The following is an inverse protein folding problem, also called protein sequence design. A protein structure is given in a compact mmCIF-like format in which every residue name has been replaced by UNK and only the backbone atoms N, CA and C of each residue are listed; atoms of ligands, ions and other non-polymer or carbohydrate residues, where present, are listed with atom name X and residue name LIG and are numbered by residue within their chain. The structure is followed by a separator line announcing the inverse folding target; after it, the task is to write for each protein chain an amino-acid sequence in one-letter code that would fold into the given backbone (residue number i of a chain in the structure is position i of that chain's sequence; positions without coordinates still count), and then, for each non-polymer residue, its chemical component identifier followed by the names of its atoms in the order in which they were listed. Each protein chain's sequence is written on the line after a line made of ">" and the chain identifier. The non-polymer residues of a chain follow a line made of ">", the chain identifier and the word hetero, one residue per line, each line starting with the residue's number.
data_IF_298884037613
#
_entry.id   IF_298884037613
#
_cell.length_a   1.000
_cell.length_b   1.000
_cell.length_c   1.000
_cell.angle_alpha   90.00
_cell.angle_beta   90.00
_cell.angle_gamma   90.00
#
_symmetry.space_group_name_H-M   'P 1'
#
loop_
_entity.id
_entity.type
_entity.pdbx_description
1 polymer ?
#
# COMPACT_ATOMS: atom_id res chain seq x y z
N UNK A 1 -18.62 -19.99 -14.80
CA UNK A 1 -18.41 -18.82 -14.48
C UNK A 1 -18.83 -18.07 -15.96
N UNK A 2 -18.48 -17.10 -16.49
CA UNK A 2 -19.26 -16.02 -17.42
C UNK A 2 -17.85 -15.73 -17.72
N UNK A 3 -17.82 -15.52 -19.00
CA UNK A 3 -16.41 -15.24 -19.53
C UNK A 3 -16.54 -13.70 -20.49
N UNK A 4 -16.62 -12.90 -19.95
CA UNK A 4 -16.94 -11.74 -20.74
C UNK A 4 -15.56 -10.75 -21.18
N UNK A 5 -14.36 -11.26 -20.90
CA UNK A 5 -13.06 -10.43 -21.41
C UNK A 5 -12.20 -11.41 -21.08
N UNK A 6 -10.77 -11.70 -21.78
CA UNK A 6 -9.49 -12.41 -21.36
C UNK A 6 -8.96 -11.94 -20.18
N UNK A 7 -9.39 -11.24 -19.10
CA UNK A 7 -8.95 -10.58 -18.01
C UNK A 7 -10.14 -12.33 -16.68
N UNK A 8 -11.20 -12.53 -17.28
CA UNK A 8 -12.10 -13.60 -16.77
C UNK A 8 -11.77 -14.84 -16.88
N UNK A 9 -11.25 -14.96 -18.40
CA UNK A 9 -10.05 -16.37 -18.34
C UNK A 9 -8.96 -16.13 -17.44
N UNK A 10 -7.94 -14.99 -17.76
CA UNK A 10 -6.76 -15.30 -16.90
C UNK A 10 -7.28 -15.54 -15.25
N UNK A 11 -8.63 -14.94 -14.66
CA UNK A 11 -8.66 -15.31 -13.39
C UNK A 11 -9.44 -16.51 -12.98
N UNK A 12 -9.81 -17.55 -13.96
CA UNK A 12 -10.23 -18.14 -13.83
C UNK A 12 -9.32 -19.57 -14.20
N UNK A 13 -7.93 -19.50 -14.60
CA UNK A 13 -6.87 -20.12 -14.36
C UNK A 13 -6.17 -20.54 -13.01
N UNK A 14 -6.36 -18.97 -12.68
CA UNK A 14 -5.79 -18.20 -11.75
C UNK A 14 -6.41 -19.25 -10.35
N UNK A 15 -7.95 -19.14 -10.49
CA UNK A 15 -8.50 -19.78 -9.41
C UNK A 15 -9.03 -21.34 -9.44
N UNK A 16 -8.64 -21.82 -10.37
CA UNK A 16 -8.45 -23.29 -10.40
C UNK A 16 -7.01 -23.96 -10.45
N UNK A 17 -6.45 -23.15 -9.95
CA UNK A 17 -4.70 -24.16 -10.63
C UNK A 17 -4.60 -24.99 -10.39
N UNK A 18 -5.32 -25.98 -8.75
CA UNK A 18 -5.20 -27.07 -8.80
C UNK A 18 -5.91 -28.39 -9.81
N UNK A 19 -6.47 -27.46 -10.44
CA UNK A 19 -6.88 -28.63 -11.79
C UNK A 19 -6.01 -28.68 -13.04
N UNK A 20 -5.33 -27.78 -13.13
CA UNK A 20 -4.43 -28.06 -14.05
C UNK A 20 -2.49 -27.97 -14.28
N UNK A 21 -2.32 -27.55 -12.71
CA UNK A 21 -1.22 -27.65 -12.53
C UNK A 21 0.01 -28.51 -12.60
N UNK A 22 -0.78 -29.58 -13.06
CA UNK A 22 0.01 -31.47 -12.90
C UNK A 22 -0.33 -31.62 -14.62
N UNK A 23 -0.61 -30.74 -15.36
CA UNK A 23 -0.27 -30.73 -16.72
C UNK A 23 0.33 -29.67 -17.89
N UNK A 24 0.02 -28.30 -17.25
CA UNK A 24 0.52 -27.13 -17.08
C UNK A 24 1.47 -26.18 -16.03
N UNK A 25 2.46 -26.20 -17.09
CA UNK A 25 3.35 -25.45 -16.02
C UNK A 25 2.94 -24.17 -15.46
N UNK A 26 2.82 -23.27 -16.94
CA UNK A 26 2.22 -21.49 -16.41
C UNK A 26 1.17 -21.28 -17.75
N UNK A 27 0.54 -20.62 -17.11
CA UNK A 27 -0.44 -19.74 -18.15
C UNK A 27 -0.16 -18.37 -18.24
N UNK A 28 0.23 -17.95 -19.36
CA UNK A 28 -0.14 -16.09 -19.95
C UNK A 28 -1.23 -15.86 -20.75
N UNK A 29 -2.12 -15.03 -20.08
CA UNK A 29 -3.66 -14.48 -20.95
C UNK A 29 -2.98 -12.98 -21.56
N UNK A 30 -3.47 -12.97 -22.72
CA UNK A 30 -3.41 -11.57 -22.95
C UNK A 30 -4.90 -11.16 -23.82
N UNK A 31 -4.98 -10.15 -24.38
CA UNK A 31 -6.56 -9.92 -25.13
C UNK A 31 -6.55 -10.74 -26.27
N UNK A 32 -4.85 -10.56 -26.85
CA UNK A 32 -5.16 -11.09 -28.37
C UNK A 32 -4.72 -13.01 -28.22
N UNK A 33 -4.33 -13.47 -27.23
CA UNK A 33 -3.71 -14.69 -27.51
C UNK A 33 -4.20 -15.64 -25.71
N UNK A 34 -3.56 -16.64 -25.34
CA UNK A 34 -3.25 -17.44 -24.71
C UNK A 34 -2.29 -18.41 -24.61
N UNK A 35 -1.21 -18.24 -23.64
CA UNK A 35 -0.05 -19.00 -23.96
C UNK A 35 -0.17 -19.81 -22.44
N UNK A 36 0.14 -21.02 -23.19
CA UNK A 36 0.18 -22.76 -21.98
C UNK A 36 1.76 -22.91 -22.52
N UNK A 37 2.16 -23.14 -21.35
CA UNK A 37 3.48 -23.23 -21.05
C UNK A 37 3.31 -24.85 -20.61
N UNK A 38 3.83 -25.93 -21.30
CA UNK A 38 3.63 -27.46 -20.73
C UNK A 38 4.63 -28.29 -21.25
N UNK A 39 4.94 -29.09 -20.13
CA UNK A 39 5.87 -30.25 -20.44
C UNK A 39 5.69 -31.03 -21.87
N UNK A 40 6.95 -31.29 -22.99
CA UNK A 40 6.57 -32.14 -23.49
C UNK A 40 5.72 -33.59 -24.00
N UNK A 41 5.73 -34.00 -22.75
CA UNK A 41 5.07 -35.31 -22.21
C UNK A 41 3.59 -34.96 -22.00
N UNK A 42 3.04 -33.52 -22.14
CA UNK A 42 1.80 -33.13 -21.57
C UNK A 42 1.03 -33.20 -22.85
N UNK A 43 1.75 -32.66 -23.82
CA UNK A 43 0.69 -32.14 -25.06
C UNK A 43 -1.05 -32.77 -25.55
N UNK A 44 -1.21 -34.13 -25.03
CA UNK A 44 -2.23 -34.65 -25.12
C UNK A 44 -2.86 -34.54 -24.13
N UNK A 45 -2.58 -34.76 -22.68
CA UNK A 45 -3.50 -34.30 -21.95
C UNK A 45 -4.04 -32.75 -21.81
N UNK A 46 -3.48 -31.26 -22.23
CA UNK A 46 -3.40 -29.99 -21.80
C UNK A 46 -4.76 -30.25 -22.60
N UNK A 47 -4.98 -30.03 -23.98
CA UNK A 47 -6.46 -30.10 -24.87
C UNK A 47 -7.51 -30.82 -23.76
N UNK A 48 -7.40 -31.98 -23.12
CA UNK A 48 -8.23 -32.22 -22.31
C UNK A 48 -8.60 -31.55 -20.99
N UNK A 49 -7.53 -31.48 -20.20
CA UNK A 49 -7.61 -29.78 -19.35
C UNK A 49 -8.40 -28.81 -19.62
N UNK A 50 -8.28 -28.12 -20.97
CA UNK A 50 -8.52 -26.69 -21.10
C UNK A 50 -10.29 -27.26 -21.34
N UNK A 51 -10.64 -28.43 -21.81
CA UNK A 51 -11.92 -28.80 -21.90
C UNK A 51 -12.49 -29.13 -21.04
N UNK A 52 -12.07 -29.31 -19.47
CA UNK A 52 -12.85 -29.62 -18.62
C UNK A 52 -12.63 -28.34 -17.92
N UNK A 53 -11.68 -27.28 -17.95
CA UNK A 53 -11.74 -26.17 -17.56
C UNK A 53 -12.81 -25.26 -18.03
N UNK A 54 -12.79 -25.43 -19.35
CA UNK A 54 -13.75 -24.03 -20.09
C UNK A 54 -15.46 -24.50 -20.22
N UNK A 55 -15.08 -25.88 -20.77
CA UNK A 55 -16.52 -26.95 -21.32
C UNK A 55 -16.69 -26.32 -22.45
N UNK A 56 -17.77 -25.88 -22.83
CA UNK A 56 -18.36 -25.89 -24.09
C UNK A 56 -17.85 -24.16 -24.73
N UNK A 57 -16.93 -23.03 -23.76
CA UNK A 57 -16.64 -22.03 -24.41
C UNK A 57 -15.21 -22.62 -24.76
N UNK A 58 -14.75 -23.90 -24.91
CA UNK A 58 -13.47 -24.05 -25.57
C UNK A 58 -13.53 -24.82 -26.83
N UNK A 59 -13.36 -23.95 -27.98
CA UNK A 59 -13.37 -24.63 -29.60
C UNK A 59 -11.95 -25.39 -29.68
N UNK A 60 -12.07 -26.70 -29.31
CA UNK A 60 -11.79 -27.74 -29.54
C UNK A 60 -10.64 -27.34 -31.29
N UNK A 61 -11.44 -27.45 -31.94
CA UNK A 61 -10.86 -27.38 -33.43
C UNK A 61 -10.12 -26.44 -34.03
N UNK A 62 -10.28 -25.78 -33.35
CA UNK A 62 -9.71 -24.16 -33.97
C UNK A 62 -8.53 -23.71 -32.37
N UNK A 63 -8.89 -24.31 -31.82
CA UNK A 63 -7.82 -24.02 -30.00
C UNK A 63 -8.03 -22.94 -29.69
N UNK A 64 -8.73 -22.32 -29.32
CA UNK A 64 -9.83 -21.02 -28.65
C UNK A 64 -10.80 -21.13 -27.84
N UNK A 65 -10.63 -20.15 -27.12
CA UNK A 65 -11.75 -19.70 -26.01
C UNK A 65 -12.70 -18.57 -26.74
N UNK A 66 -13.83 -19.13 -26.77
CA UNK A 66 -15.06 -18.27 -27.07
C UNK A 66 -15.73 -17.18 -25.75
N UNK A 67 -15.83 -16.03 -25.55
CA UNK A 67 -16.35 -15.41 -24.82
C UNK A 67 -18.11 -15.31 -24.63
N UNK A 68 -18.53 -15.01 -23.61
CA UNK A 68 -19.85 -15.24 -23.44
C UNK A 68 -20.66 -14.19 -23.89
N UNK A 69 -19.77 -13.12 -24.44
CA UNK A 69 -20.39 -12.20 -25.31
C UNK A 69 -19.85 -11.96 -26.60
N UNK A 70 -20.72 -11.97 -27.59
CA UNK A 70 -20.03 -11.32 -28.87
C UNK A 70 -20.00 -12.69 -29.94
N UNK A 71 -19.17 -12.22 -30.41
CA UNK A 71 -18.19 -13.55 -31.45
C UNK A 71 -16.84 -13.72 -30.78
N UNK A 72 -16.19 -13.00 -30.27
CA UNK A 72 -14.81 -12.92 -29.55
C UNK A 72 -14.19 -14.49 -29.40
N UNK A 73 -13.04 -15.20 -30.44
CA UNK A 73 -12.58 -15.99 -29.89
C UNK A 73 -11.15 -15.71 -29.21
N UNK A 74 -10.27 -16.52 -28.36
CA UNK A 74 -8.63 -15.93 -27.75
C UNK A 74 -8.23 -17.01 -28.56
N UNK A 75 -7.47 -17.01 -29.34
CA UNK A 75 -6.18 -18.33 -29.54
C UNK A 75 -5.78 -18.76 -28.42
N UNK A 76 -4.93 -20.28 -28.65
CA UNK A 76 -4.45 -21.14 -27.00
C UNK A 76 -3.16 -21.64 -28.07
N UNK A 77 -2.38 -21.34 -27.69
CA UNK A 77 -0.58 -21.41 -28.30
C UNK A 77 -0.16 -21.95 -27.12
N UNK A 78 0.71 -23.24 -27.28
CA UNK A 78 1.35 -23.97 -26.92
C UNK A 78 2.45 -23.83 -26.91
N UNK A 79 3.45 -23.38 -25.54
CA UNK A 79 4.55 -23.68 -25.84
C UNK A 79 5.18 -24.73 -24.56
N UNK A 80 6.24 -25.66 -25.60
CA UNK A 80 7.15 -26.86 -24.35
C UNK A 80 8.14 -25.78 -23.77
N UNK A 81 7.93 -25.96 -22.55
CA UNK A 81 8.76 -25.79 -21.59
C UNK A 81 9.10 -26.84 -20.25
N UNK A 82 10.58 -27.05 -20.37
CA UNK A 82 10.35 -28.52 -19.30
C UNK A 82 10.79 -26.90 -17.97
N UNK A 83 11.11 -25.79 -17.67
CA UNK A 83 11.62 -25.06 -16.78
C UNK A 83 9.89 -24.91 -15.96
N UNK A 84 9.99 -25.96 -14.74
CA UNK A 84 9.04 -25.35 -13.38
C UNK A 84 8.89 -23.68 -12.47
N UNK A 85 10.54 -23.45 -13.52
CA UNK A 85 10.30 -22.01 -13.02
C UNK A 85 9.28 -21.11 -13.74
N UNK A 86 9.17 -21.85 -15.21
CA UNK A 86 8.16 -20.68 -15.24
C UNK A 86 6.26 -20.47 -15.22
N UNK A 87 6.20 -21.15 -13.89
CA UNK A 87 4.84 -21.25 -13.35
C UNK A 87 4.42 -20.67 -12.48
N UNK A 88 5.10 -19.77 -12.14
CA UNK A 88 4.94 -18.72 -10.80
C UNK A 88 4.79 -17.16 -12.04
N UNK A 89 4.22 -16.41 -12.58
CA UNK A 89 4.35 -15.04 -11.95
C UNK A 89 5.05 -14.99 -11.21
N UNK A 90 6.21 -13.71 -11.14
CA UNK A 90 6.87 -14.10 -9.96
C UNK A 90 5.68 -12.71 -8.84
N UNK A 91 5.61 -13.13 -7.87
CA UNK A 91 4.67 -12.89 -6.51
C UNK A 91 5.22 -11.26 -6.39
N UNK A 92 4.58 -10.46 -7.39
CA UNK A 92 5.04 -9.12 -6.83
C UNK A 92 4.17 -8.36 -5.61
N UNK A 93 4.93 -7.39 -4.76
CA UNK A 93 4.03 -6.67 -3.89
C UNK A 93 2.77 -6.23 -4.68
N UNK A 94 1.92 -6.20 -5.11
CA UNK A 94 1.27 -5.08 -6.16
C UNK A 94 -0.31 -6.28 -5.57
N UNK A 95 -1.11 -5.34 -5.52
CA UNK A 95 -2.69 -5.88 -4.98
C UNK A 95 -3.12 -6.81 -6.06
N UNK A 96 -3.16 -6.75 -7.01
CA UNK A 96 -3.28 -7.38 -8.18
C UNK A 96 -2.78 -8.92 -8.27
N UNK A 97 -1.43 -9.19 -7.89
CA UNK A 97 -0.92 -9.96 -7.44
C UNK A 97 -1.63 -11.20 -5.84
N UNK A 98 -1.75 -10.46 -5.48
CA UNK A 98 -2.52 -11.09 -3.85
C UNK A 98 -3.66 -11.33 -4.56
N UNK A 99 -4.74 -11.71 -5.43
CA UNK A 99 -5.85 -12.14 -6.01
C UNK A 99 -5.61 -13.42 -6.17
N UNK A 100 -4.47 -13.62 -6.86
CA UNK A 100 -3.86 -15.18 -7.15
C UNK A 100 -3.05 -15.67 -6.18
N UNK A 101 -2.64 -15.40 -5.36
CA UNK A 101 -2.29 -16.16 -4.19
C UNK A 101 -3.04 -17.05 -3.56
N UNK A 102 -2.85 -18.54 -3.01
CA UNK A 102 -3.53 -19.35 -2.30
C UNK A 102 -3.11 -18.91 -0.86
N UNK A 103 -1.93 -18.77 -0.79
CA UNK A 103 -1.08 -18.06 0.85
C UNK A 103 -0.51 -17.23 1.15
N UNK A 104 -0.28 -16.93 2.18
CA UNK A 104 0.38 -15.30 2.28
C UNK A 104 1.56 -15.82 1.69
N UNK A 105 2.62 -14.47 1.06
CA UNK A 105 3.70 -14.32 0.83
C UNK A 105 4.73 -15.49 0.99
N UNK A 106 5.57 -16.07 0.39
CA UNK A 106 6.60 -16.37 1.16
C UNK A 106 7.58 -15.60 2.08
N UNK A 107 7.88 -16.15 3.36
CA UNK A 107 8.72 -15.05 4.10
C UNK A 107 9.53 -14.43 3.23
N UNK A 108 10.15 -13.81 2.93
CA UNK A 108 11.49 -13.20 2.34
C UNK A 108 12.29 -12.49 3.54
N UNK A 109 13.77 -12.74 3.24
CA UNK A 109 14.23 -12.66 4.36
C UNK A 109 14.86 -11.10 3.86
N UNK A 110 14.22 -10.07 4.48
CA UNK A 110 13.88 -8.75 4.47
C UNK A 110 15.01 -8.23 5.45
N UNK A 111 16.14 -7.26 5.10
CA UNK A 111 17.16 -6.88 6.13
C UNK A 111 16.15 -5.98 6.90
N UNK A 112 16.31 -5.75 8.33
CA UNK A 112 15.73 -4.89 8.91
C UNK A 112 15.83 -3.38 8.62
N UNK A 113 15.32 -2.87 8.56
CA UNK A 113 14.85 -1.30 8.48
C UNK A 113 15.99 -0.30 9.92
N UNK A 114 16.40 0.23 9.64
CA UNK A 114 17.84 0.78 10.62
C UNK A 114 16.38 1.87 11.13
N UNK A 115 15.47 2.30 10.64
CA UNK A 115 14.44 3.78 11.03
C UNK A 115 13.23 2.99 10.72
N UNK A 116 12.20 3.45 11.77
CA UNK A 116 10.66 2.69 11.10
C UNK A 116 10.31 3.50 9.92
N UNK A 117 9.56 3.47 9.34
CA UNK A 117 8.64 3.97 8.54
C UNK A 117 7.15 3.05 8.83
N UNK A 118 6.36 4.55 8.70
CA UNK A 118 4.50 4.35 9.22
C UNK A 118 4.09 5.04 7.86
N UNK A 119 3.23 4.39 7.29
CA UNK A 119 2.04 4.72 6.66
C UNK A 119 0.74 4.95 7.05
N UNK A 120 0.19 6.09 6.23
CA UNK A 120 -1.15 6.10 6.41
C UNK A 120 -1.90 6.14 5.44
N UNK A 121 -3.11 5.59 4.94
CA UNK A 121 -3.80 5.06 4.19
C UNK A 121 -5.22 5.13 4.43
N UNK A 122 -5.81 5.15 3.41
CA UNK A 122 -7.41 5.36 3.63
C UNK A 122 -7.84 4.29 2.17
N UNK A 123 -9.14 4.07 2.55
CA UNK A 123 -9.68 3.40 1.49
C UNK A 123 -10.45 4.71 0.61
N UNK A 124 -11.45 5.98 1.48
CA UNK A 124 -12.12 6.98 0.55
C UNK A 124 -10.82 7.95 1.13
N UNK A 125 -11.02 9.22 0.34
CA UNK A 125 -10.47 10.60 0.41
C UNK A 125 -11.66 11.15 1.50
N UNK A 126 -11.16 12.04 2.28
CA UNK A 126 -11.89 13.31 2.86
C UNK A 126 -12.32 12.64 4.72
N UNK A 127 -11.09 11.64 4.27
CA UNK A 127 -11.70 10.76 5.80
C UNK A 127 -10.68 11.14 6.86
N UNK A 128 -9.71 12.43 6.83
CA UNK A 128 -9.00 12.68 7.48
C UNK A 128 -7.32 12.23 7.55
N UNK A 129 -7.40 11.38 6.77
CA UNK A 129 -5.51 10.79 6.50
C UNK A 129 -4.69 11.87 6.99
N UNK A 130 -4.40 12.96 5.80
CA UNK A 130 -3.34 13.24 5.83
C UNK A 130 -3.49 14.30 7.21
N UNK A 131 -4.54 14.70 8.02
CA UNK A 131 -4.74 15.10 8.72
C UNK A 131 -3.82 14.72 10.32
N UNK A 132 -4.41 12.80 10.23
CA UNK A 132 -3.85 12.22 11.29
C UNK A 132 -2.51 12.01 11.24
N UNK A 133 -2.13 12.18 9.85
CA UNK A 133 -0.71 12.12 10.29
C UNK A 133 0.04 13.10 10.71
N UNK A 134 -0.44 14.55 10.15
CA UNK A 134 0.38 15.54 10.83
C UNK A 134 0.05 15.78 12.34
N UNK A 135 -1.23 15.36 12.64
CA UNK A 135 -1.14 15.40 14.30
C UNK A 135 -0.61 14.23 15.32
N UNK A 136 -0.06 12.91 14.14
CA UNK A 136 0.87 11.98 14.36
C UNK A 136 2.27 12.98 14.48
N UNK A 137 2.64 13.54 14.04
CA UNK A 137 3.90 14.00 13.59
C UNK A 137 4.17 15.48 14.85
N UNK A 138 2.65 15.90 15.31
CA UNK A 138 2.83 17.19 16.50
C UNK A 138 3.07 16.44 18.05
N UNK A 139 2.50 14.94 18.05
CA UNK A 139 2.06 13.87 18.94
C UNK A 139 3.68 13.25 19.12
N UNK A 140 4.67 12.77 18.08
CA UNK A 140 5.98 12.25 18.05
C UNK A 140 6.74 13.86 18.87
N UNK A 141 6.56 14.60 18.31
CA UNK A 141 7.25 15.84 18.31
C UNK A 141 7.33 16.06 19.46
N UNK A 142 5.98 15.94 20.37
CA UNK A 142 5.81 16.66 22.09
C UNK A 142 6.49 15.86 22.95
N UNK A 143 6.75 14.33 22.45
CA UNK A 143 6.80 13.10 23.04
C UNK A 143 8.29 12.72 23.32
N UNK A 144 8.82 13.34 21.83
CA UNK A 144 10.47 12.97 21.68
C UNK A 144 11.08 14.22 22.13
N UNK A 145 10.56 15.44 22.78
CA UNK A 145 11.06 16.71 22.69
C UNK A 145 12.72 16.97 22.91
N UNK A 146 12.88 16.43 24.20
CA UNK A 146 14.02 15.96 24.49
C UNK A 146 15.22 15.35 24.40
N UNK A 147 14.22 14.70 23.01
CA UNK A 147 15.75 13.62 22.56
C UNK A 147 16.27 13.97 21.49
N UNK A 148 17.73 13.90 21.25
CA UNK A 148 18.11 14.16 19.93
C UNK A 148 17.59 14.09 18.77
N UNK A 149 16.57 13.00 18.62
CA UNK A 149 16.28 12.54 17.33
C UNK A 149 15.14 12.99 17.17
N UNK A 150 14.23 14.06 17.53
CA UNK A 150 12.83 14.22 17.64
C UNK A 150 12.12 14.39 16.08
N UNK A 151 13.30 14.75 14.90
CA UNK A 151 12.71 14.83 13.31
C UNK A 151 12.80 13.74 12.62
N UNK A 152 11.47 13.98 11.71
CA UNK A 152 10.73 13.24 11.08
C UNK A 152 11.59 13.41 9.52
N UNK A 153 11.13 12.29 8.42
CA UNK A 153 10.87 12.46 7.36
C UNK A 153 9.26 12.12 7.30
N UNK A 154 8.83 13.35 6.63
CA UNK A 154 7.36 13.27 6.06
C UNK A 154 7.34 13.56 4.35
N UNK A 155 6.33 12.35 4.11
CA UNK A 155 6.28 12.26 2.63
C UNK A 155 4.88 12.14 2.23
N UNK A 156 4.82 12.87 1.06
CA UNK A 156 3.19 12.83 0.89
C UNK A 156 3.16 11.82 -0.67
N UNK A 157 2.76 10.81 -0.59
CA UNK A 157 2.91 10.11 -1.33
C UNK A 157 1.34 9.48 -2.24
N UNK A 158 0.61 11.02 -2.01
CA UNK A 158 -0.50 10.67 -2.85
C UNK A 158 -0.30 11.70 -4.04
N UNK A 159 0.36 10.65 -4.97
CA UNK A 159 0.73 11.30 -6.24
C UNK A 159 -0.83 11.30 -7.65
N UNK A 160 -1.90 11.27 -6.90
CA UNK A 160 -3.08 12.28 -7.93
C UNK A 160 -3.94 13.31 -6.89
N UNK A 161 -3.72 13.50 -5.80
CA UNK A 161 -4.56 14.71 -4.78
C UNK A 161 -3.55 15.05 -3.51
N UNK A 162 -2.40 15.50 -3.79
CA UNK A 162 -1.10 15.59 -3.18
C UNK A 162 -1.59 16.89 -2.08
N UNK A 163 -1.89 16.40 -0.61
CA UNK A 163 -2.86 16.74 -0.24
C UNK A 163 -2.06 17.83 1.27
N UNK A 164 -1.11 17.40 1.53
CA UNK A 164 0.04 17.68 1.93
C UNK A 164 1.14 18.96 1.48
N UNK A 165 1.20 18.17 -0.08
CA UNK A 165 2.09 19.25 -1.16
C UNK A 165 1.76 20.77 -1.24
N UNK A 166 -0.19 20.31 -1.49
CA UNK A 166 -0.71 21.94 -2.03
C UNK A 166 -1.09 22.46 -0.45
N UNK A 167 -1.24 22.23 0.48
CA UNK A 167 -1.10 22.80 1.91
C UNK A 167 -0.03 23.38 2.08
N UNK A 168 1.55 23.23 2.04
CA UNK A 168 2.74 23.46 2.16
C UNK A 168 3.26 24.60 1.34
N UNK A 169 3.26 26.21 1.51
CA UNK A 169 2.95 27.26 0.79
C UNK A 169 4.50 27.66 0.24
N UNK A 170 5.34 26.76 0.35
CA UNK A 170 7.12 26.76 0.01
C UNK A 170 7.42 25.58 -0.31
N UNK A 171 7.10 25.11 -1.54
CA UNK A 171 7.74 24.07 -2.61
C UNK A 171 9.33 24.65 -3.66
N UNK A 172 10.35 24.54 -3.07
CA UNK A 172 11.02 25.40 -4.11
C UNK A 172 11.86 23.41 -5.01
N UNK A 173 11.69 24.52 -6.55
CA UNK A 173 11.99 23.62 -7.62
C UNK A 173 13.00 22.74 -7.19
N UNK A 174 14.17 22.99 -6.29
CA UNK A 174 15.55 22.48 -6.42
C UNK A 174 15.11 21.33 -5.22
N UNK A 175 14.14 21.20 -4.31
CA UNK A 175 14.27 20.00 -3.78
C UNK A 175 14.16 19.13 -4.75
N UNK A 176 14.00 17.51 -3.85
CA UNK A 176 13.54 16.39 -4.24
C UNK A 176 12.14 15.75 -3.85
N UNK A 177 11.57 15.38 -4.72
CA UNK A 177 10.24 14.85 -4.85
C UNK A 177 10.11 13.48 -4.59
N UNK A 178 8.67 12.82 -4.17
CA UNK A 178 8.34 11.49 -4.16
C UNK A 178 8.38 10.88 -6.06
N UNK A 179 7.95 12.07 -6.70
CA UNK A 179 7.76 11.81 -8.26
C UNK A 179 9.30 11.32 -9.11
N UNK A 180 10.15 11.82 -8.33
CA UNK A 180 11.67 11.96 -8.77
C UNK A 180 12.10 10.71 -8.30
N UNK A 181 11.50 10.15 -7.14
CA UNK A 181 11.73 8.97 -6.47
C UNK A 181 11.64 7.92 -7.28
N UNK A 182 9.93 8.24 -7.42
CA UNK A 182 9.42 6.70 -8.45
C UNK A 182 10.35 6.85 -9.66
N UNK A 183 10.53 8.01 -10.37
CA UNK A 183 11.33 7.80 -11.96
C UNK A 183 12.95 7.37 -11.46
N UNK A 184 13.30 7.76 -11.00
CA UNK A 184 14.77 7.04 -10.81
C UNK A 184 14.61 5.21 -9.75
N UNK A 185 13.88 5.00 -9.37
CA UNK A 185 13.48 3.81 -9.07
C UNK A 185 12.85 2.57 -10.43
N UNK A 186 12.52 3.02 -11.47
CA UNK A 186 12.22 2.84 -12.84
C UNK A 186 13.21 2.86 -13.31
N UNK A 187 14.30 3.94 -13.46
CA UNK A 187 15.49 3.96 -14.27
C UNK A 187 16.29 2.81 -13.52
N UNK A 188 16.48 1.97 -13.02
CA UNK A 188 17.17 1.12 -11.92
C UNK A 188 18.47 2.21 -11.51
N UNK A 189 18.56 3.00 -10.92
CA UNK A 189 19.54 3.84 -10.42
C UNK A 189 19.27 3.29 -8.96
N UNK A 190 20.64 2.71 -8.86
CA UNK A 190 21.13 2.37 -7.32
C UNK A 190 20.63 3.06 -5.93
N UNK A 191 19.90 2.41 -4.89
CA UNK A 191 19.47 2.89 -3.87
C UNK A 191 20.16 3.75 -3.49
N UNK A 192 21.82 4.13 -3.42
CA UNK A 192 22.86 4.74 -2.31
C UNK A 192 22.84 5.83 -3.15
N UNK A 193 22.61 5.91 -4.42
CA UNK A 193 22.65 6.82 -5.47
C UNK A 193 21.57 7.95 -5.54
N UNK A 194 20.57 7.10 -5.39
CA UNK A 194 18.84 7.82 -5.06
C UNK A 194 19.00 8.50 -3.81
N UNK A 195 19.65 7.91 -2.42
CA UNK A 195 19.40 8.71 -1.01
C UNK A 195 20.55 9.17 -0.87
N UNK A 196 21.55 9.39 -1.68
CA UNK A 196 22.48 10.49 -2.12
C UNK A 196 21.96 11.51 -2.37
N UNK A 197 21.21 11.67 -3.37
CA UNK A 197 20.56 12.77 -4.00
C UNK A 197 19.11 13.14 -3.00
N UNK A 198 19.05 12.90 -2.56
CA UNK A 198 17.61 12.62 -1.86
C UNK A 198 18.06 13.36 -0.60
N UNK A 199 18.91 13.14 0.24
CA UNK A 199 19.52 13.71 1.25
C UNK A 199 19.92 15.38 1.09
N UNK A 200 20.84 15.15 -0.22
CA UNK A 200 21.40 16.55 -0.86
C UNK A 200 20.20 17.72 -0.64
N UNK A 201 19.21 17.23 -1.30
CA UNK A 201 18.04 18.30 -1.96
C UNK A 201 16.88 18.57 -0.91
N UNK A 202 16.51 17.69 -0.06
CA UNK A 202 15.47 17.40 1.21
C UNK A 202 16.24 18.51 2.05
N UNK A 203 16.99 18.93 2.24
CA UNK A 203 17.39 19.97 3.48
C UNK A 203 16.91 20.98 3.71
N UNK A 204 16.39 21.41 2.09
CA UNK A 204 15.76 22.92 2.21
C UNK A 204 13.97 22.73 2.06
N UNK A 205 13.82 21.73 2.69
CA UNK A 205 12.18 21.49 2.53
C UNK A 205 11.60 21.07 3.86
N UNK A 206 11.40 21.69 3.95
CA UNK A 206 10.72 21.52 5.71
C UNK A 206 9.40 21.55 6.31
N UNK A 207 8.46 20.90 7.24
CA UNK A 207 7.12 21.40 8.10
C UNK A 207 7.79 21.48 9.54
N UNK A 208 7.21 22.96 9.67
CA UNK A 208 7.59 23.54 11.42
C UNK A 208 6.65 22.49 12.10
N UNK A 209 6.83 22.07 13.39
CA UNK A 209 5.83 21.85 14.20
C UNK A 209 6.49 22.80 15.38
N UNK A 210 5.66 22.91 15.95
CA UNK A 210 5.76 24.06 17.59
C UNK A 210 5.24 22.79 18.88
N UNK A 211 5.99 22.48 19.61
CA UNK A 211 5.94 22.14 20.76
C UNK A 211 5.87 22.92 22.00
N UNK A 212 5.43 22.82 22.89
CA UNK A 212 5.49 23.81 24.31
C UNK A 212 6.59 24.29 24.57
N UNK A 213 7.86 23.78 24.38
CA UNK A 213 9.38 23.88 24.41
C UNK A 213 10.09 24.80 23.30
N UNK A 214 9.76 24.28 22.34
CA UNK A 214 10.75 24.84 21.10
C UNK A 214 9.89 24.30 19.77
N UNK A 215 10.64 24.79 18.75
CA UNK A 215 10.07 24.39 16.96
C UNK A 215 11.42 23.81 16.31
N UNK A 216 10.49 22.43 16.07
CA UNK A 216 11.33 21.31 15.51
C UNK A 216 11.20 21.55 13.77
N UNK A 217 11.97 21.23 13.26
CA UNK A 217 11.57 21.73 11.83
C UNK A 217 11.93 19.73 11.18
N UNK A 218 10.72 19.55 10.72
CA UNK A 218 10.72 17.93 10.19
C UNK A 218 11.08 18.05 8.55
N UNK A 219 11.70 17.50 7.76
CA UNK A 219 11.82 17.35 7.01
C UNK A 219 10.80 16.92 5.65
N UNK A 220 10.50 17.69 4.88
CA UNK A 220 9.55 17.27 3.99
C UNK A 220 9.60 16.97 2.22
N UNK A 221 9.32 15.67 2.14
CA UNK A 221 9.27 14.99 0.42
C UNK A 221 8.05 15.32 0.00
N UNK A 222 7.95 16.23 -0.73
CA UNK A 222 7.03 16.48 -1.28
C UNK A 222 6.67 15.73 -2.46
N UNK A 223 5.19 15.32 -3.29
CA UNK A 223 4.63 14.57 -4.22
C UNK A 223 5.23 14.88 -5.26
N UNK A 224 5.19 16.55 -5.73
CA UNK A 224 5.92 16.95 -7.02
C UNK A 224 6.79 18.21 -6.46
N UNK A 225 7.96 18.41 -7.46
CA UNK A 225 8.71 20.33 -7.03
C UNK A 225 8.02 21.17 -8.22
N UNK A 226 7.08 20.29 -9.35
CA UNK A 226 6.78 21.37 -10.33
C UNK A 226 5.22 20.57 -10.62
N UNK A 227 4.59 21.34 -10.97
CA UNK A 227 3.05 20.73 -11.46
C UNK A 227 2.80 19.50 -12.72
N UNK A 228 3.46 19.94 -13.04
CA UNK A 228 3.54 19.26 -14.56
C UNK A 228 3.88 18.10 -14.53
N UNK A 229 4.75 17.39 -13.89
CA UNK A 229 5.16 16.07 -12.90
C UNK A 229 4.09 15.52 -12.71
N UNK A 230 2.90 15.58 -12.28
CA UNK A 230 1.70 15.21 -12.17
C UNK A 230 1.05 14.61 -13.23
N UNK A 231 0.92 15.50 -14.07
CA UNK A 231 0.45 15.11 -15.49
C UNK A 231 1.18 14.07 -16.34
N UNK A 232 2.54 14.25 -16.30
CA UNK A 232 3.57 13.17 -17.10
C UNK A 232 4.34 12.44 -16.21
N UNK A 233 3.49 11.50 -15.50
CA UNK A 233 3.90 10.72 -14.54
C UNK A 233 4.19 9.47 -15.46
N UNK A 234 5.80 9.10 -15.83
CA UNK A 234 6.35 8.22 -16.47
C UNK A 234 6.26 6.61 -15.67
N UNK A 235 6.65 6.88 -14.25
CA UNK A 235 7.04 5.84 -13.52
C UNK A 235 5.82 4.77 -13.47
N UNK A 236 5.45 3.19 -13.45
CA UNK A 236 4.62 2.47 -13.47
C UNK A 236 4.65 1.54 -12.20
N UNK A 237 3.99 1.23 -11.61
CA UNK A 237 3.73 0.14 -10.31
C UNK A 237 4.32 -0.82 -10.50
N UNK A 238 4.96 -1.42 -11.39
CA UNK A 238 5.28 -2.52 -11.91
C UNK A 238 6.96 -2.44 -12.33
N UNK A 239 7.33 -1.55 -12.72
CA UNK A 239 8.76 -0.36 -12.55
C UNK A 239 9.21 -0.80 -11.49
N UNK A 240 8.24 0.17 -10.31
CA UNK A 240 8.88 0.44 -9.00
C UNK A 240 8.99 -0.85 -8.04
N UNK A 241 8.31 -1.96 -8.59
CA UNK A 241 8.68 -3.21 -7.37
C UNK A 241 9.43 -4.04 -8.35
N UNK A 242 10.31 -3.77 -8.75
CA UNK A 242 11.34 -4.30 -10.28
C UNK A 242 11.96 -5.25 -9.70
N UNK A 243 11.85 -6.53 -10.67
CA UNK A 243 12.32 -7.72 -11.22
C UNK A 243 13.65 -7.71 -10.72
N UNK A 244 14.53 -7.12 -10.13
CA UNK A 244 15.88 -7.41 -9.41
C UNK A 244 16.15 -8.08 -7.90
N UNK A 245 14.97 -7.88 -7.24
CA UNK A 245 15.06 -8.10 -5.66
C UNK A 245 15.29 -6.93 -5.22
N UNK A 246 13.98 -5.92 -5.59
CA UNK A 246 13.83 -5.04 -4.72
C UNK A 246 12.50 -4.48 -4.80
N UNK A 247 11.83 -5.53 -4.50
CA UNK A 247 10.06 -5.27 -4.10
C UNK A 247 9.93 -4.49 -3.21
N UNK A 248 10.45 -4.02 -2.16
CA UNK A 248 10.58 -2.81 -1.11
C UNK A 248 11.47 -1.83 -1.24
N UNK A 249 11.80 -1.83 -1.95
CA UNK A 249 12.72 -0.13 -2.11
C UNK A 249 12.44 0.82 -1.49
N UNK A 250 10.73 1.02 -1.69
CA UNK A 250 10.75 2.38 -0.75
C UNK A 250 10.76 2.54 0.22
N UNK A 251 10.66 1.41 0.98
CA UNK A 251 10.64 1.67 2.73
C UNK A 251 12.06 1.63 2.94
N UNK A 252 13.15 0.68 2.55
CA UNK A 252 14.63 0.92 2.41
C UNK A 252 15.01 2.43 2.14
N UNK A 253 14.97 3.09 1.13
CA UNK A 253 15.24 4.28 0.77
C UNK A 253 14.78 5.42 2.15
N UNK A 254 13.23 5.10 2.35
CA UNK A 254 12.80 6.01 3.63
C UNK A 254 13.82 5.89 5.26
N UNK A 255 14.37 4.67 5.07
CA UNK A 255 14.92 4.17 6.45
C UNK A 255 16.31 5.13 6.30
N UNK A 256 16.97 4.41 4.62
CA UNK A 256 18.36 5.12 4.96
C UNK A 256 18.07 6.42 4.31
N UNK A 257 17.12 7.46 4.16
CA UNK A 257 17.24 8.67 4.78
C UNK A 257 17.22 9.15 5.55
N UNK A 258 16.40 8.28 6.80
CA UNK A 258 16.20 9.16 8.31
C UNK A 258 17.75 8.61 8.51
N UNK A 259 18.47 7.51 8.39
CA UNK A 259 20.10 7.29 9.01
C UNK A 259 20.50 8.50 8.86
N UNK A 260 20.84 8.97 7.49
CA UNK A 260 21.67 9.89 7.26
C UNK A 260 21.38 10.65 7.23
N UNK A 261 20.31 11.67 7.68
CA UNK A 261 20.03 13.01 7.88
C UNK A 261 19.44 13.13 9.58
N UNK A 262 19.71 12.31 10.14
CA UNK A 262 19.69 12.03 11.69
C UNK A 262 18.29 12.27 11.96
N UNK A 263 17.16 11.41 11.57
CA UNK A 263 15.41 11.50 11.62
C UNK A 263 15.21 10.32 12.39
N UNK A 264 14.20 10.38 13.11
CA UNK A 264 13.43 9.20 13.97
C UNK A 264 13.31 7.95 13.20
N UNK A 265 12.17 8.43 12.52
CA UNK A 265 10.82 7.86 11.63
C UNK A 265 10.69 8.52 10.13
N UNK A 266 10.35 7.47 9.14
CA UNK A 266 9.56 8.29 8.36
C UNK A 266 7.97 7.75 8.33
N UNK A 267 7.31 8.96 7.92
CA UNK A 267 5.96 9.34 8.11
C UNK A 267 5.22 9.52 6.73
N UNK A 268 4.41 8.56 6.18
CA UNK A 268 4.17 8.83 4.85
C UNK A 268 2.86 8.52 4.92
N UNK A 269 2.26 9.38 3.70
CA UNK A 269 0.73 10.08 3.36
C UNK A 269 0.55 9.24 2.07
N UNK A 270 -0.15 8.06 1.79
CA UNK A 270 -0.26 7.10 1.13
C UNK A 270 -1.80 7.70 -0.17
N UNK A 271 -2.27 7.56 -1.11
CA UNK A 271 -2.84 7.70 -1.73
C UNK A 271 -4.11 7.32 -1.06
N UNK A 272 -5.25 7.60 -1.78
CA UNK A 272 -6.84 7.22 -1.36
C UNK A 272 -7.00 5.92 -1.92
N UNK A 273 -7.74 4.93 -1.65
CA UNK A 273 -8.28 3.90 -2.85
C UNK A 273 -7.01 2.61 -2.56
N UNK A 274 -7.91 2.02 -3.86
CA UNK A 274 -7.03 0.49 -3.87
C UNK A 274 -5.67 1.15 -5.21
N UNK A 275 -4.79 1.07 -5.05
CA UNK A 275 -3.55 1.94 -5.85
C UNK A 275 -2.67 1.18 -5.51
N UNK A 276 -1.77 0.68 -6.94
CA UNK A 276 -0.61 -0.33 -6.80
C UNK A 276 0.87 0.57 -6.53
N UNK A 277 0.52 2.11 -6.69
CA UNK A 277 1.45 2.81 -6.23
C UNK A 277 2.00 3.01 -4.71
N UNK A 278 0.70 2.41 -4.43
CA UNK A 278 1.11 2.04 -2.43
C UNK A 278 1.03 0.76 -2.25
N UNK A 279 1.01 -0.35 -3.02
CA UNK A 279 1.00 -1.68 -2.57
C UNK A 279 2.39 -1.78 -2.28
N UNK A 280 3.30 -1.25 -2.59
CA UNK A 280 4.61 -1.55 -2.30
C UNK A 280 5.31 -1.55 -0.97
N UNK A 281 4.16 -0.45 -0.17
CA UNK A 281 4.03 0.41 0.79
C UNK A 281 3.54 -0.80 1.63
N UNK A 282 2.45 -0.90 1.55
CA UNK A 282 1.07 -1.43 1.82
C UNK A 282 1.31 -3.15 2.33
N UNK A 283 2.12 -3.50 1.52
CA UNK A 283 2.44 -5.20 1.35
C UNK A 283 4.34 -5.64 2.25
N UNK A 284 4.54 -4.09 2.27
CA UNK A 284 6.02 -4.60 2.95
C UNK A 284 5.78 -4.88 4.52
N UNK A 285 6.36 -6.13 5.29
CA UNK A 285 6.08 -6.16 6.47
C UNK A 285 6.37 -5.55 7.32
N UNK A 286 7.88 -5.09 7.15
CA UNK A 286 8.25 -4.03 7.79
C UNK A 286 7.88 -2.70 8.09
N UNK A 287 7.00 -2.18 7.72
CA UNK A 287 6.16 -0.87 7.62
C UNK A 287 5.16 -1.33 8.46
N UNK A 288 4.95 -0.09 9.49
CA UNK A 288 3.55 -0.02 10.61
C UNK A 288 2.68 0.54 9.56
N UNK A 289 1.33 0.32 9.42
CA UNK A 289 0.25 0.29 8.61
C UNK A 289 -0.71 1.23 9.62
N UNK A 290 -1.58 2.40 9.39
CA UNK A 290 -2.51 3.06 9.78
C UNK A 290 -3.67 3.28 8.87
N UNK A 291 -4.08 2.66 8.79
CA UNK A 291 -5.64 2.65 8.12
C UNK A 291 -6.88 3.40 8.52
N UNK A 292 -6.93 4.61 7.82
CA UNK A 292 -7.85 5.88 8.44
C UNK A 292 -9.14 5.28 7.80
N UNK A 293 -10.29 5.40 8.29
CA UNK A 293 -11.58 5.21 8.01
C UNK A 293 -12.51 6.62 8.91
N UNK A 294 -13.56 6.85 7.89
CA UNK A 294 -14.83 7.64 9.38
C UNK A 294 -15.76 6.67 9.17
N UNK A 295 -17.13 6.90 9.90
CA UNK A 295 -18.33 5.75 10.39
C UNK A 295 -18.90 5.72 9.44
N UNK A 296 -19.05 6.10 8.20
CA UNK A 296 -19.53 5.98 7.00
C UNK A 296 -19.24 4.70 6.34
N UNK A 297 -20.85 4.08 6.06
CA UNK A 297 -20.65 2.46 5.18
C UNK A 297 -19.91 2.72 4.23
N UNK A 298 -19.56 3.34 3.43
CA UNK A 298 -18.63 2.95 2.46
C UNK A 298 -17.17 3.28 2.36
N UNK A 299 -17.20 4.12 3.83
CA UNK A 299 -15.52 4.22 4.71
C UNK A 299 -15.12 2.38 5.04
N UNK A 300 -15.99 2.18 5.85
CA UNK A 300 -16.08 0.98 6.54
C UNK A 300 -15.75 -0.40 5.77
N UNK A 301 -16.70 -0.52 4.54
CA UNK A 301 -16.44 -1.22 3.70
C UNK A 301 -15.37 -1.28 2.70
N UNK A 302 -14.86 -0.16 2.58
CA UNK A 302 -13.73 -0.14 1.62
C UNK A 302 -12.62 -0.39 2.48
N UNK A 303 -12.27 -0.01 3.64
CA UNK A 303 -11.04 -0.30 4.44
C UNK A 303 -11.48 -1.62 4.66
N UNK A 304 -12.48 -2.60 4.87
CA UNK A 304 -12.39 -4.10 5.35
C UNK A 304 -12.16 -4.68 4.12
N UNK A 305 -12.22 -4.40 2.65
CA UNK A 305 -11.68 -4.62 1.47
C UNK A 305 -10.09 -4.45 1.45
N UNK A 306 -9.65 -3.52 1.93
CA UNK A 306 -7.99 -3.35 1.53
C UNK A 306 -7.54 -4.23 2.83
N UNK A 307 -8.00 -4.59 3.92
CA UNK A 307 -8.03 -4.90 5.30
C UNK A 307 -7.52 -6.14 4.57
N UNK A 308 -8.65 -6.84 3.91
CA UNK A 308 -8.38 -8.23 3.53
C UNK A 308 -7.44 -8.85 2.68
N UNK A 309 -7.22 -7.74 1.52
CA UNK A 309 -6.00 -7.62 0.57
C UNK A 309 -4.78 -7.81 1.58
N UNK A 310 -4.62 -6.78 2.35
CA UNK A 310 -3.14 -7.25 3.02
C UNK A 310 -3.24 -7.80 3.80
N UNK A 311 -4.01 -8.31 4.91
CA UNK A 311 -4.01 -9.68 5.33
C UNK A 311 -3.38 -10.68 4.89
N UNK A 312 -3.87 -11.13 3.71
CA UNK A 312 -3.75 -11.97 2.77
C UNK A 312 -2.18 -12.19 2.20
N UNK A 313 -2.05 -10.84 1.65
CA UNK A 313 -0.55 -10.32 1.34
C UNK A 313 0.59 -10.06 2.45
N UNK A 314 0.12 -9.98 3.11
CA UNK A 314 1.29 -9.84 4.13
C UNK A 314 2.16 -11.29 4.44
N UNK A 315 3.22 -11.37 4.24
CA UNK A 315 3.82 -12.52 4.87
C UNK A 315 3.82 -12.55 6.75
N UNK A 316 3.14 -13.85 7.11
CA UNK A 316 2.97 -13.82 8.58
C UNK A 316 4.69 -14.44 8.74
N UNK A 317 4.55 -13.37 9.87
CA UNK A 317 6.53 -13.46 10.81
C UNK A 317 6.51 -13.32 12.00
N UNK A 318 7.70 -13.27 12.66
CA UNK A 318 7.56 -12.60 14.04
C UNK A 318 7.70 -11.30 13.89
N UNK A 319 8.14 -10.53 12.88
CA UNK A 319 8.32 -8.99 12.51
C UNK A 319 7.36 -8.53 11.85
N UNK A 320 6.13 -9.23 11.69
CA UNK A 320 4.79 -8.85 10.83
C UNK A 320 4.75 -7.78 10.99
N UNK A 321 4.37 -6.26 10.65
CA UNK A 321 3.60 -5.71 10.89
C UNK A 321 2.48 -5.50 10.59
N UNK A 322 1.13 -5.91 11.35
CA UNK A 322 0.01 -5.85 10.98
C UNK A 322 -1.05 -4.42 11.02
N UNK A 323 -1.51 -3.94 9.89
CA UNK A 323 -2.14 -2.72 10.20
C UNK A 323 -3.03 -2.77 10.94
N UNK A 324 -3.12 -1.20 11.85
CA UNK A 324 -3.99 -0.75 12.59
C UNK A 324 -5.05 0.11 11.99
N UNK A 325 -6.14 0.52 12.67
CA UNK A 325 -7.67 1.15 12.15
C UNK A 325 -7.42 2.36 13.25
N UNK A 326 -7.21 3.58 12.37
CA UNK A 326 -7.83 4.42 13.08
C UNK A 326 -9.53 5.24 12.38
N UNK A 327 -10.28 5.02 13.36
CA UNK A 327 -11.68 5.24 13.28
C UNK A 327 -11.85 6.50 13.53
N UNK A 328 -11.54 7.67 12.59
CA UNK A 328 -11.02 8.52 12.40
C UNK A 328 -13.02 9.81 12.28
N UNK A 329 -13.09 10.95 12.47
CA UNK A 329 -14.43 11.42 12.41
C UNK A 329 -15.53 11.53 12.94
N UNK A 330 -15.25 10.58 14.33
CA UNK A 330 -15.96 9.96 15.61
C UNK A 330 -16.98 10.86 16.21
N UNK A 331 -18.64 11.38 15.69
CA UNK A 331 -19.45 11.97 15.95
C UNK A 331 -19.78 11.63 17.42
N UNK A 332 -19.68 13.24 18.38
CA UNK A 332 -20.44 12.62 19.92
C UNK A 332 -21.36 12.20 19.92
N UNK A 333 -22.17 12.18 19.15
CA UNK A 333 -23.78 11.30 18.67
C UNK A 333 -23.43 10.04 19.00
N UNK A 334 -22.71 9.58 18.42
CA UNK A 334 -23.26 8.39 17.98
C UNK A 334 -23.01 7.54 19.08
N UNK A 335 -23.74 6.44 19.71
CA UNK A 335 -24.28 5.57 20.87
C UNK A 335 -23.18 4.58 21.14
N UNK A 336 -22.93 4.17 22.07
CA UNK A 336 -21.68 3.26 22.21
C UNK A 336 -21.87 1.86 21.68
N UNK A 337 -23.15 1.27 21.56
CA UNK A 337 -23.73 0.08 20.53
C UNK A 337 -23.25 0.82 19.43
N UNK A 338 -23.53 1.33 18.66
CA UNK A 338 -23.64 1.89 17.43
C UNK A 338 -21.46 1.97 16.97
N UNK A 339 -20.58 2.46 18.36
CA UNK A 339 -19.63 2.29 17.93
C UNK A 339 -18.79 0.39 17.74
N UNK A 340 -19.79 -0.28 19.64
CA UNK A 340 -19.15 -1.32 19.32
C UNK A 340 -19.54 -1.72 18.12
N UNK A 341 -20.44 -2.31 17.06
CA UNK A 341 -20.90 -2.51 16.01
C UNK A 341 -19.71 -2.39 14.53
N UNK A 342 -19.16 -0.84 14.46
CA UNK A 342 -18.69 -0.40 14.03
C UNK A 342 -17.11 -1.03 13.98
N UNK A 343 -16.65 -1.23 15.29
CA UNK A 343 -15.26 -1.58 16.01
C UNK A 343 -15.38 -3.29 15.41
N UNK A 344 -17.00 -4.12 15.72
CA UNK A 344 -16.87 -5.39 15.23
C UNK A 344 -16.90 -5.35 13.46
N UNK A 345 -17.66 -4.98 13.00
CA UNK A 345 -17.50 -4.85 11.05
C UNK A 345 -15.83 -4.68 11.40
N UNK A 346 -14.94 -3.50 11.75
CA UNK A 346 -14.06 -3.64 11.17
C UNK A 346 -13.09 -4.61 11.43
N UNK A 347 -12.85 -5.50 12.54
CA UNK A 347 -12.20 -6.39 13.10
C UNK A 347 -12.65 -7.78 12.73
N UNK A 348 -13.41 -7.75 11.97
CA UNK A 348 -13.46 -9.13 11.44
C UNK A 348 -12.80 -9.93 10.80
N UNK A 349 -12.58 -9.51 10.13
CA UNK A 349 -11.01 -10.02 9.10
C UNK A 349 -9.60 -10.33 9.86
N UNK A 350 -9.17 -9.25 11.25
CA UNK A 350 -8.35 -10.24 11.70
C UNK A 350 -8.69 -11.22 13.08
N UNK A 351 -10.13 -11.48 13.13
CA UNK A 351 -10.41 -12.58 13.45
C UNK A 351 -10.27 -14.24 12.63
N UNK A 352 -10.70 -13.88 11.63
CA UNK A 352 -10.57 -14.79 10.32
C UNK A 352 -9.32 -15.44 9.98
N UNK A 353 -8.56 -15.05 9.70
CA UNK A 353 -6.98 -15.16 8.97
C UNK A 353 -5.88 -15.95 10.57
N UNK A 354 -6.37 -15.52 11.58
CA UNK A 354 -5.74 -15.99 12.69
C UNK A 354 -6.43 -16.87 13.80
N UNK A 355 -6.90 -18.18 13.23
CA UNK A 355 -7.45 -19.65 14.20
C UNK A 355 -5.97 -19.79 14.64
N UNK A 356 -5.87 -18.99 15.62
CA UNK A 356 -5.00 -19.19 17.52
C UNK A 356 -4.41 -18.06 17.94
N UNK A 357 -4.39 -17.06 17.41
CA UNK A 357 -3.85 -15.72 17.99
C UNK A 357 -4.79 -14.36 18.34
N UNK A 358 -4.38 -14.62 19.97
CA UNK A 358 -5.21 -13.49 20.73
C UNK A 358 -4.90 -12.25 19.83
N UNK A 359 -5.27 -11.71 18.84
CA UNK A 359 -5.43 -10.34 18.48
C UNK A 359 -6.31 -9.90 19.42
N UNK A 360 -5.84 -9.29 20.49
CA UNK A 360 -6.55 -8.43 21.06
C UNK A 360 -7.13 -7.02 20.79
N UNK A 361 -7.95 -7.22 21.36
CA UNK A 361 -8.47 -4.95 21.87
C UNK A 361 -8.09 -4.05 21.42
N UNK A 362 -6.85 -3.90 20.78
CA UNK A 362 -6.30 -2.33 20.46
C UNK A 362 -6.10 -2.42 19.16
N UNK A 363 -6.40 -3.28 18.29
CA UNK A 363 -6.47 -2.58 16.55
C UNK A 363 -7.33 -1.46 16.22
N UNK A 364 -8.11 -1.16 16.76
CA UNK A 364 -8.98 0.41 16.05
C UNK A 364 -8.66 1.14 17.66
N UNK A 365 -8.27 2.32 16.94
CA UNK A 365 -8.27 3.64 17.79
C UNK A 365 -9.12 4.87 17.41
N UNK A 366 -10.54 4.87 18.20
CA UNK A 366 -11.03 5.90 17.67
C UNK A 366 -10.70 7.33 18.26
N UNK A 367 -10.88 8.07 17.00
CA UNK A 367 -10.40 9.27 16.61
C UNK A 367 -11.45 10.54 16.70
N UNK A 368 -12.04 11.49 17.27
CA UNK A 368 -13.15 12.24 17.66
C UNK A 368 -12.71 12.97 16.53
N UNK A 369 -13.77 13.91 16.34
CA UNK A 369 -14.14 14.56 15.16
C UNK A 369 -14.21 16.12 15.54
N UNK A 370 -12.66 16.93 14.43
CA UNK A 370 -12.70 18.21 15.14
C UNK A 370 -12.89 18.56 13.77
N UNK A 371 -14.36 19.55 13.94
CA UNK A 371 -14.84 20.27 13.10
C UNK A 371 -14.19 21.47 12.70
N UNK A 372 -13.50 21.90 13.63
CA UNK A 372 -12.69 23.25 13.24
C UNK A 372 -11.06 23.03 12.60
N UNK A 373 -10.92 21.65 12.43
CA UNK A 373 -9.37 21.80 11.69
C UNK A 373 -9.58 21.69 10.05
N UNK A 374 -11.67 21.51 9.43
CA UNK A 374 -11.25 21.52 8.38
C UNK A 374 -11.42 22.32 7.60
N UNK A 375 -11.58 24.01 8.32
CA UNK A 375 -10.93 24.93 7.09
C UNK A 375 -9.80 25.17 7.33
N UNK A 376 -9.20 25.23 7.58
CA UNK A 376 -7.60 25.27 8.07
C UNK A 376 -7.01 24.95 6.22
N UNK A 377 -5.90 26.18 6.03
CA UNK A 377 -5.79 26.09 4.18
C UNK A 377 -3.64 25.80 4.64
N UNK A 378 -3.53 25.94 5.78
CA UNK A 378 -2.29 25.86 5.53
C UNK A 378 -1.54 24.40 6.84
N UNK A 379 -0.14 23.73 6.61
CA UNK A 379 -0.03 23.06 7.33
C UNK A 379 0.37 23.79 9.06
N UNK A 380 1.03 25.30 9.10
CA UNK A 380 1.42 25.91 9.83
C UNK A 380 0.02 26.09 10.60
N UNK A 381 -1.10 26.89 10.73
CA UNK A 381 -2.57 26.74 10.93
C UNK A 381 -2.86 25.42 11.92
N UNK A 382 -2.87 24.34 10.88
CA UNK A 382 -3.43 22.73 11.16
C UNK A 382 -2.24 23.24 12.43
N UNK A 383 -1.09 22.65 12.68
CA UNK A 383 -0.12 22.29 13.42
C UNK A 383 -0.69 23.02 15.03
N UNK A 384 -0.77 24.83 14.51
CA UNK A 384 -1.10 25.21 15.66
C UNK A 384 -2.91 25.26 16.47
N UNK A 385 -3.39 24.65 15.75
CA UNK A 385 -4.97 24.55 15.91
C UNK A 385 -4.92 22.50 16.50
N UNK A 386 -4.33 22.47 16.38
CA UNK A 386 -4.23 20.86 17.22
C UNK A 386 -4.68 20.73 18.65
N UNK A 387 -3.30 21.82 19.32
CA UNK A 387 -2.83 21.91 20.85
C UNK A 387 -4.59 21.84 21.49
N UNK A 388 -4.52 20.98 23.01
CA UNK A 388 -6.11 20.71 23.33
C UNK A 388 -7.09 19.95 22.62
N UNK A 389 -6.84 19.46 21.10
CA UNK A 389 -8.01 18.82 20.96
C UNK A 389 -7.82 17.34 21.29
N UNK A 390 -9.17 16.39 21.44
CA UNK A 390 -8.92 15.24 21.61
C UNK A 390 -8.65 14.26 20.74
N UNK A 391 -8.51 14.53 19.74
CA UNK A 391 -7.43 13.66 18.24
C UNK A 391 -5.75 13.71 18.57
N UNK A 392 -5.52 15.20 18.89
CA UNK A 392 -4.41 15.23 19.20
C UNK A 392 -3.84 14.25 20.68
N UNK A 393 -4.55 14.71 21.49
CA UNK A 393 -4.25 14.02 23.02
C UNK A 393 -4.11 12.44 23.11
N UNK A 394 -5.21 12.08 21.96
CA UNK A 394 -5.36 10.28 22.06
C UNK A 394 -4.17 9.64 20.69
N UNK A 395 -3.74 10.99 20.18
CA UNK A 395 -2.03 10.16 19.18
C UNK A 395 -1.23 10.54 20.34
N UNK A 396 -1.08 11.48 20.72
CA UNK A 396 -0.12 11.53 22.31
C UNK A 396 0.02 10.28 22.46
N UNK A 397 -1.32 10.18 23.47
CA UNK A 397 -1.04 8.75 24.13
C UNK A 397 -0.89 7.15 23.64
N UNK A 398 -1.10 7.38 22.28
CA UNK A 398 -0.01 6.42 21.05
C UNK A 398 0.61 6.13 20.89
N UNK A 399 1.46 7.45 20.44
CA UNK A 399 2.95 7.14 20.32
C UNK A 399 3.94 7.08 21.75
N UNK A 400 3.36 7.38 22.80
CA UNK A 400 3.74 7.27 24.31
C UNK A 400 3.87 5.61 24.58
N UNK A 401 2.68 4.98 24.13
CA UNK A 401 2.52 3.72 24.25
C UNK A 401 3.28 2.79 23.51
N UNK A 402 3.56 3.27 21.95
CA UNK A 402 3.86 2.12 21.37
C UNK A 402 5.25 2.60 20.73
N UNK A 403 5.84 3.96 21.77
CA UNK A 403 7.33 4.35 20.47
C UNK A 403 8.27 4.85 21.57
N UNK A 404 7.65 5.12 22.95
CA UNK A 404 8.50 5.81 24.06
C UNK A 404 9.10 4.58 25.00
#
# INVERSE_FOLDING_TARGET
>A
MKLYTWKDIERYFCLTQEKWRNVINSVEVYPTDIILYIPENHQKDCSQTVQELFGNNYLKESNHIKLDIGCDEIPISICISEDDELGSKPIRPLFSSVLYQKSAYPSIDLEKLSHPVIAFHSYKGGVGRSLSLLAFAKAWSSVFEEKKNSRLLIVDADIEAPGLTWIQSTISNETFSYLDLLTMIQDNRPIDEITELACSKLKMSTITVETDTQKIEHIFMPTYRYEEQLIDLYATPESIVNIRKREYSLATIFSKICDRLGLSVALVDLRAGISEYSSTILLDPRVKKYLVTSTSTQSIRGTQTILKYLLKGLSVGENTNIPEIFLNMVPDTLSLTEKEEIVEELTKYYVQENEGGNFTDNVVVELPFASELIHLTSVSQIMMNLDGRSLYVKLKELVEQNYY
#
